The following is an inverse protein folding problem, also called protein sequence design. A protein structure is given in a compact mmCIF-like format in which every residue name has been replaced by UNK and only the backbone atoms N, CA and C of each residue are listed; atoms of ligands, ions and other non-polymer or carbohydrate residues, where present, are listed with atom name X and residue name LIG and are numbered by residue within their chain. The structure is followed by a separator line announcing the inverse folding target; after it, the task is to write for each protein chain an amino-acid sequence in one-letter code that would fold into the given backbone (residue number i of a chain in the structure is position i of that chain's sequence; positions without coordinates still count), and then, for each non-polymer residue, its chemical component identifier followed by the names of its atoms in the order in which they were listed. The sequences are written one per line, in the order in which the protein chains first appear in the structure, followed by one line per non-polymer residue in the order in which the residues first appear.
data_IF_033733475464
#
_entry.id   IF_033733475464
#
_cell.length_a   1.000
_cell.length_b   1.000
_cell.length_c   1.000
_cell.angle_alpha   90.00
_cell.angle_beta   90.00
_cell.angle_gamma   90.00
#
_symmetry.space_group_name_H-M   'P 1'
#
loop_
_entity.id
_entity.type
_entity.pdbx_description
1 polymer ?
#
# COMPACT_ATOMS: atom_id res chain seq x y z
N UNK A 1 7.67 3.81 -11.14
CA UNK A 1 7.66 5.71 -11.66
C UNK A 1 7.16 6.30 -10.97
N UNK A 2 7.81 6.78 -9.17
CA UNK A 2 6.95 7.72 -8.18
C UNK A 2 8.71 8.03 -7.85
N UNK A 3 9.48 7.21 -7.88
CA UNK A 3 10.82 7.82 -7.67
C UNK A 3 11.55 9.26 -7.26
N UNK A 4 11.90 9.55 -8.79
CA UNK A 4 11.84 11.30 -9.04
C UNK A 4 11.17 12.47 -8.54
N UNK A 5 9.74 11.98 -7.92
CA UNK A 5 8.72 12.93 -6.88
C UNK A 5 9.63 13.07 -5.64
N UNK A 6 10.27 12.49 -5.23
CA UNK A 6 11.19 12.08 -3.91
C UNK A 6 12.59 12.98 -4.19
N UNK A 7 12.97 12.70 -5.01
CA UNK A 7 14.43 13.22 -5.35
C UNK A 7 14.99 14.16 -6.50
N UNK A 8 13.97 14.74 -7.46
CA UNK A 8 14.12 15.59 -7.60
C UNK A 8 13.98 16.91 -7.59
N UNK A 9 14.76 18.02 -7.23
CA UNK A 9 14.51 19.04 -6.95
C UNK A 9 13.33 20.21 -7.48
N UNK A 10 12.81 20.01 -8.60
CA UNK A 10 11.92 20.33 -9.19
C UNK A 10 10.31 19.63 -8.69
N UNK A 11 10.37 18.75 -7.85
CA UNK A 11 9.37 17.87 -7.51
C UNK A 11 8.35 18.55 -7.04
N UNK A 12 6.99 18.58 -7.26
CA UNK A 12 6.18 19.33 -6.56
C UNK A 12 6.14 18.67 -5.10
N UNK A 13 6.81 17.94 -4.38
CA UNK A 13 6.75 17.32 -3.40
C UNK A 13 8.00 17.80 -2.49
N UNK A 14 8.81 18.48 -3.11
CA UNK A 14 10.36 18.11 -2.38
C UNK A 14 10.27 19.18 -1.10
N UNK A 15 9.32 20.13 -0.80
CA UNK A 15 9.12 20.57 0.53
C UNK A 15 8.42 19.59 1.49
N UNK A 16 8.43 18.59 1.09
CA UNK A 16 7.70 17.44 2.24
C UNK A 16 8.82 16.26 2.14
N UNK A 17 9.80 16.43 1.82
CA UNK A 17 11.18 15.40 1.69
C UNK A 17 12.19 16.66 1.55
N UNK A 18 12.79 17.03 2.60
CA UNK A 18 13.93 17.75 2.64
C UNK A 18 15.15 16.86 2.86
N UNK A 19 16.25 17.24 2.35
CA UNK A 19 17.66 17.14 2.43
C UNK A 19 18.17 16.93 3.58
N UNK A 20 18.17 17.93 5.28
CA UNK A 20 18.10 17.88 6.40
C UNK A 20 17.41 17.95 6.73
N UNK A 21 17.06 17.00 7.96
CA UNK A 21 15.90 17.33 9.00
C UNK A 21 16.53 18.24 10.18
N UNK A 22 15.75 19.03 10.78
CA UNK A 22 15.75 19.35 11.97
C UNK A 22 15.53 18.56 12.61
N UNK A 23 16.27 18.93 13.92
CA UNK A 23 16.15 18.14 15.50
C UNK A 23 16.17 18.98 16.02
N UNK A 24 14.96 18.80 17.29
CA UNK A 24 14.49 19.64 18.03
C UNK A 24 14.55 18.71 19.36
N UNK A 25 15.56 18.35 20.41
CA UNK A 25 15.70 17.85 22.06
C UNK A 25 15.81 15.96 21.18
N UNK A 26 16.16 15.91 20.20
CA UNK A 26 16.04 14.13 20.01
C UNK A 26 14.29 14.34 19.00
N UNK A 27 13.64 15.24 18.95
CA UNK A 27 12.65 14.97 17.80
C UNK A 27 12.77 15.67 16.42
N UNK A 28 12.80 14.41 15.28
CA UNK A 28 13.15 15.37 13.81
C UNK A 28 11.52 16.02 13.71
N UNK A 29 12.01 16.83 13.20
CA UNK A 29 11.01 17.87 12.91
C UNK A 29 11.00 17.68 11.21
N UNK A 30 9.62 16.97 10.70
CA UNK A 30 9.42 17.16 9.28
C UNK A 30 7.99 17.93 9.28
N UNK A 31 7.78 18.45 8.06
CA UNK A 31 6.86 19.15 7.65
C UNK A 31 5.49 17.87 6.76
N UNK A 32 4.40 17.99 7.77
CA UNK A 32 3.32 17.04 7.17
C UNK A 32 2.60 17.06 5.64
N UNK A 33 2.53 16.48 5.52
CA UNK A 33 2.28 15.95 3.54
C UNK A 33 0.96 16.85 3.63
N UNK A 34 0.42 17.87 2.63
CA UNK A 34 -0.57 17.97 1.85
C UNK A 34 -1.24 16.82 1.09
N UNK A 35 -2.15 16.42 1.63
CA UNK A 35 -2.89 14.74 1.01
C UNK A 35 -3.42 15.15 -0.59
N UNK A 36 -4.14 16.60 -1.09
CA UNK A 36 -4.14 17.03 -1.78
C UNK A 36 -3.24 16.79 -3.42
N UNK A 37 -1.86 17.64 -3.01
CA UNK A 37 -0.87 17.47 -3.92
C UNK A 37 -0.33 16.27 -4.02
N UNK A 38 -0.12 15.72 -3.13
CA UNK A 38 0.72 13.98 -2.95
C UNK A 38 0.01 13.38 -4.02
N UNK A 39 -1.80 13.32 -4.09
CA UNK A 39 -2.52 12.27 -4.73
C UNK A 39 -2.67 12.99 -5.89
N UNK A 40 -2.49 14.09 -6.34
CA UNK A 40 -2.65 15.12 -7.81
C UNK A 40 -1.31 14.65 -8.47
N UNK A 41 0.03 14.63 -7.70
CA UNK A 41 1.28 14.66 -8.13
C UNK A 41 1.35 13.03 -8.45
N UNK A 42 0.70 12.22 -7.54
CA UNK A 42 0.58 10.28 -7.77
C UNK A 42 -0.15 10.10 -8.99
N UNK A 43 -1.42 10.49 -9.21
CA UNK A 43 -2.29 10.65 -10.20
C UNK A 43 -1.75 10.11 -11.54
N UNK A 44 -0.70 11.29 -12.21
CA UNK A 44 -0.08 11.24 -13.46
C UNK A 44 0.64 10.18 -13.84
N UNK A 45 1.09 9.39 -12.64
CA UNK A 45 2.01 8.44 -12.77
C UNK A 45 1.35 6.64 -12.42
N UNK A 46 0.32 6.71 -11.73
CA UNK A 46 -0.41 5.49 -11.76
C UNK A 46 -0.42 4.73 -13.38
N UNK A 47 -0.96 5.79 -14.16
CA UNK A 47 -1.08 4.75 -15.89
C UNK A 47 0.14 4.39 -15.81
N UNK A 48 1.62 4.37 -15.26
CA UNK A 48 2.62 4.10 -15.83
C UNK A 48 3.11 2.87 -14.74
N UNK A 49 2.24 2.41 -14.07
CA UNK A 49 2.86 1.19 -13.03
C UNK A 49 2.79 -0.13 -14.05
N UNK A 50 3.96 -1.11 -13.52
CA UNK A 50 3.40 -2.34 -14.38
C UNK A 50 2.40 -2.87 -14.03
N UNK A 51 2.01 -4.19 -14.27
CA UNK A 51 0.84 -5.13 -14.19
C UNK A 51 1.03 -5.74 -12.36
N UNK A 52 2.45 -6.02 -12.44
CA UNK A 52 2.68 -6.55 -10.67
C UNK A 52 2.42 -5.20 -9.62
N UNK A 53 3.09 -4.23 -10.11
CA UNK A 53 2.44 -3.24 -9.15
C UNK A 53 1.29 -2.60 -8.94
N UNK A 54 0.45 -2.44 -10.15
CA UNK A 54 -1.08 -2.40 -10.40
C UNK A 54 -1.55 -3.41 -9.27
N UNK A 55 -1.55 -4.73 -9.53
CA UNK A 55 -1.41 -5.88 -8.46
C UNK A 55 -1.90 -5.47 -7.21
N UNK A 56 -0.09 -5.11 -6.74
CA UNK A 56 0.11 -4.70 -5.62
C UNK A 56 -0.68 -3.49 -4.83
N UNK A 57 -0.93 -2.37 -5.42
CA UNK A 57 -1.71 -1.60 -5.39
C UNK A 57 -3.10 -1.49 -5.49
N UNK A 58 -3.72 -2.75 -5.74
CA UNK A 58 -4.96 -3.08 -4.85
C UNK A 58 -5.28 -3.83 -3.63
N UNK A 59 -6.52 -3.35 -2.89
CA UNK A 59 -6.99 -4.46 -2.01
C UNK A 59 -7.45 -5.37 -2.71
N UNK A 60 -7.01 -6.45 -2.36
CA UNK A 60 -7.47 -7.65 -3.04
C UNK A 60 -8.95 -7.86 -2.74
N UNK A 61 -9.30 -7.61 -1.34
CA UNK A 61 -10.27 -8.24 -0.29
C UNK A 61 -10.17 -9.55 -0.06
N UNK A 62 -9.18 -10.76 -0.19
CA UNK A 62 -9.20 -11.73 0.14
C UNK A 62 -8.93 -12.27 1.55
N UNK A 63 -9.03 -12.39 2.55
CA UNK A 63 -8.79 -12.63 3.72
C UNK A 63 -8.74 -14.13 3.86
N UNK A 64 -7.41 -14.40 3.86
CA UNK A 64 -6.82 -15.99 4.01
C UNK A 64 -7.14 -16.55 5.54
N UNK A 65 -7.79 -17.42 5.13
CA UNK A 65 -7.88 -18.39 6.70
C UNK A 65 -7.27 -19.35 6.40
N UNK A 66 -6.62 -20.02 7.67
CA UNK A 66 -5.75 -21.12 7.40
C UNK A 66 -6.20 -22.19 8.84
N UNK A 67 -6.22 -23.17 8.91
CA UNK A 67 -6.32 -23.94 10.13
C UNK A 67 -6.00 -25.52 9.94
N UNK A 68 -4.86 -26.11 11.03
CA UNK A 68 -4.50 -27.50 10.75
C UNK A 68 -4.71 -28.32 10.77
N UNK A 69 -4.83 -29.67 10.04
CA UNK A 69 -5.79 -30.81 9.78
C UNK A 69 -6.21 -31.51 11.43
N UNK A 70 -5.96 -30.88 12.57
CA UNK A 70 -6.52 -31.20 13.87
C UNK A 70 -7.23 -30.26 14.60
N UNK A 71 -7.20 -28.49 13.89
CA UNK A 71 -7.68 -27.65 14.72
C UNK A 71 -9.20 -28.10 14.67
N UNK A 72 -10.36 -27.57 15.93
CA UNK A 72 -11.58 -27.80 15.79
C UNK A 72 -12.28 -26.85 14.77
N UNK A 73 -11.64 -26.27 14.06
CA UNK A 73 -12.21 -25.11 13.55
C UNK A 73 -12.20 -25.90 11.63
N UNK A 74 -11.10 -26.96 11.63
CA UNK A 74 -10.99 -27.51 11.07
C UNK A 74 -12.37 -27.53 9.42
N UNK A 75 -12.85 -28.86 10.10
CA UNK A 75 -14.24 -29.50 9.75
C UNK A 75 -15.35 -28.24 9.05
N UNK A 76 -15.52 -26.49 9.74
CA UNK A 76 -16.19 -25.67 9.33
C UNK A 76 -15.53 -24.77 8.07
N UNK A 77 -14.37 -24.74 8.22
CA UNK A 77 -13.23 -24.05 7.07
C UNK A 77 -13.26 -24.68 6.01
N UNK A 78 -13.37 -25.91 5.87
CA UNK A 78 -13.46 -27.15 4.65
C UNK A 78 -15.01 -26.62 4.53
N UNK A 79 -15.92 -27.26 5.39
CA UNK A 79 -17.31 -26.89 4.63
C UNK A 79 -17.60 -25.81 3.88
N UNK A 80 -16.74 -24.29 4.50
CA UNK A 80 -17.16 -22.99 3.96
C UNK A 80 -16.18 -23.18 2.55
N UNK A 81 -15.17 -23.94 1.97
CA UNK A 81 -14.27 -23.99 1.32
C UNK A 81 -15.06 -24.75 -0.38
N UNK A 82 -15.96 -25.63 0.27
CA UNK A 82 -16.86 -27.05 -0.32
C UNK A 82 -17.83 -26.65 -1.13
N UNK A 83 -18.60 -25.13 0.34
CA UNK A 83 -19.53 -24.38 -0.35
C UNK A 83 -19.36 -23.37 -1.69
N UNK A 84 -18.33 -23.37 -1.69
CA UNK A 84 -17.77 -22.33 -2.83
C UNK A 84 -17.60 -23.03 -4.45
N UNK A 85 -17.19 -24.36 -3.92
CA UNK A 85 -17.18 -25.59 -5.01
C UNK A 85 -18.24 -26.27 -5.70
N UNK A 86 -19.68 -25.53 -5.67
CA UNK A 86 -20.71 -26.48 -5.87
C UNK A 86 -21.05 -25.19 -7.15
N UNK A 87 -21.16 -24.00 -7.37
CA UNK A 87 -21.75 -23.11 -8.24
C UNK A 87 -20.78 -22.64 -9.29
N UNK A 88 -19.53 -23.47 -9.86
CA UNK A 88 -18.95 -22.95 -10.79
C UNK A 88 -19.33 -24.45 -11.52
#
# INVERSE_FOLDING_TARGET
PFRDLLTDPNSPLKDFFPNKMQFISDVGVLPFIDEKVLLESMALRYPKLSPEDQKRNTITGKVQLFAGRFAPSCPTLRSLGNGYATTL
#
